data_IF_077287929486
#
_entry.id   IF_077287929486
#
_cell.length_a   1.000
_cell.length_b   1.000
_cell.length_c   1.000
_cell.angle_alpha   90.00
_cell.angle_beta   90.00
_cell.angle_gamma   90.00
#
_symmetry.space_group_name_H-M   'P 1'
#
loop_
_entity.id
_entity.type
_entity.pdbx_description
1 polymer ?
#
# COMPACT_ATOMS: atom_id res chain seq x y z
N UNK A 1 -10.15 14.88 -31.50
CA UNK A 1 -10.62 13.36 -31.47
C UNK A 1 -10.38 12.74 -30.44
N UNK A 2 -10.92 11.47 -30.00
CA UNK A 2 -10.42 11.04 -28.60
C UNK A 2 -9.01 10.99 -28.14
N UNK A 3 -8.35 11.39 -26.98
CA UNK A 3 -6.89 11.11 -26.49
C UNK A 3 -6.91 9.54 -26.62
N UNK A 4 -6.03 9.27 -27.25
CA UNK A 4 -5.34 7.80 -27.33
C UNK A 4 -4.48 7.28 -25.97
N UNK A 5 -4.97 6.68 -25.19
CA UNK A 5 -4.20 5.71 -23.78
C UNK A 5 -3.97 4.95 -23.98
N UNK A 6 -2.67 4.44 -23.51
CA UNK A 6 -1.96 2.92 -23.56
C UNK A 6 -1.99 2.65 -22.22
N UNK A 7 -2.54 1.50 -21.63
CA UNK A 7 -2.42 1.44 -20.05
C UNK A 7 -1.81 -0.37 -19.97
N UNK A 8 -0.71 -0.09 -19.48
CA UNK A 8 0.25 -0.71 -19.39
C UNK A 8 -0.35 -1.55 -17.96
N UNK A 9 -0.54 -3.10 -18.13
CA UNK A 9 -1.15 -3.25 -16.91
C UNK A 9 -3.05 -3.33 -16.60
N UNK A 10 -3.40 -2.63 -17.58
CA UNK A 10 -4.72 -2.40 -16.97
C UNK A 10 -5.83 -3.58 -16.64
N UNK A 11 -5.48 -4.86 -16.71
CA UNK A 11 -5.78 -6.35 -15.93
C UNK A 11 -5.87 -6.34 -14.96
N UNK A 12 -4.93 -5.44 -14.44
CA UNK A 12 -4.31 -5.48 -12.94
C UNK A 12 -5.21 -4.75 -11.78
N UNK A 13 -5.62 -5.38 -10.78
CA UNK A 13 -6.23 -5.46 -9.55
C UNK A 13 -6.46 -3.58 -9.30
N UNK A 14 -5.79 -2.50 -9.83
CA UNK A 14 -6.17 -1.21 -9.78
C UNK A 14 -6.60 -0.99 -11.71
N UNK A 15 -6.02 -1.53 -12.44
CA UNK A 15 -5.82 -1.24 -13.75
C UNK A 15 -7.25 -1.26 -14.57
N UNK A 16 -7.93 -1.93 -13.86
CA UNK A 16 -9.34 -2.18 -14.29
C UNK A 16 -10.20 -1.03 -14.18
N UNK A 17 -10.04 0.12 -12.68
CA UNK A 17 -10.74 0.68 -12.10
C UNK A 17 -10.07 2.33 -13.53
N UNK A 18 -8.78 2.23 -13.60
CA UNK A 18 -8.35 3.07 -14.45
C UNK A 18 -8.36 3.05 -15.76
N UNK A 19 -9.05 1.59 -16.74
CA UNK A 19 -9.20 1.59 -17.87
C UNK A 19 -10.92 2.39 -17.74
N UNK A 20 -11.80 1.94 -16.89
CA UNK A 20 -13.09 2.10 -16.45
C UNK A 20 -12.98 3.92 -16.81
N UNK A 21 -11.85 4.31 -16.11
CA UNK A 21 -12.63 6.58 -15.49
C UNK A 21 -11.94 6.64 -16.93
N UNK A 22 -10.73 6.24 -17.71
CA UNK A 22 -10.17 6.53 -18.70
C UNK A 22 -11.57 6.58 -19.92
N UNK A 23 -11.93 5.49 -20.19
CA UNK A 23 -13.63 5.21 -20.90
C UNK A 23 -14.46 6.26 -21.05
N UNK A 24 -14.87 6.37 -19.13
CA UNK A 24 -15.83 8.02 -19.00
C UNK A 24 -15.35 8.73 -19.26
N UNK A 25 -13.99 8.78 -19.32
CA UNK A 25 -13.55 10.26 -19.61
C UNK A 25 -13.29 10.56 -21.65
N UNK A 26 -13.71 9.52 -22.20
CA UNK A 26 -13.39 9.52 -23.18
C UNK A 26 -12.75 9.22 -24.56
N UNK A 27 -11.73 8.36 -23.56
CA UNK A 27 -10.32 8.13 -24.27
C UNK A 27 -10.21 6.71 -25.13
N UNK A 28 -9.87 7.11 -26.35
CA UNK A 28 -9.58 6.09 -26.78
C UNK A 28 -8.78 4.63 -26.57
N UNK A 29 -8.76 3.76 -25.43
CA UNK A 29 -7.88 3.13 -24.81
C UNK A 29 -7.72 1.41 -25.32
N UNK A 30 -6.30 1.58 -25.10
CA UNK A 30 -5.41 -0.04 -25.61
C UNK A 30 -5.04 -0.35 -24.54
N UNK A 31 -5.22 -1.85 -23.90
CA UNK A 31 -4.25 -2.08 -22.78
C UNK A 31 -3.07 -2.84 -23.32
N UNK A 32 -1.77 -2.92 -22.23
CA UNK A 32 -0.81 -4.14 -22.55
C UNK A 32 -1.03 -4.57 -21.41
N UNK A 33 -1.16 -6.11 -21.65
CA UNK A 33 -0.59 -7.35 -20.53
C UNK A 33 -0.10 -8.43 -21.11
N UNK A 34 0.43 -9.21 -20.03
CA UNK A 34 1.28 -10.93 -20.20
C UNK A 34 0.36 -11.58 -21.26
N UNK A 35 -1.23 -11.39 -21.02
CA UNK A 35 -2.31 -12.40 -21.64
C UNK A 35 -2.73 -13.45 -20.56
N UNK A 36 -2.18 -13.14 -19.22
CA UNK A 36 -2.69 -14.37 -18.00
C UNK A 36 -4.05 -14.45 -17.61
N UNK A 37 -4.32 -12.72 -17.71
CA UNK A 37 -5.55 -12.65 -17.39
C UNK A 37 -6.31 -11.74 -18.44
N UNK A 38 -7.53 -12.14 -18.53
CA UNK A 38 -8.66 -11.74 -19.31
C UNK A 38 -9.70 -10.34 -18.59
N UNK A 39 -9.98 -9.21 -18.91
CA UNK A 39 -10.79 -8.30 -18.25
C UNK A 39 -12.31 -7.82 -19.36
N UNK A 40 -13.07 -8.11 -19.12
CA UNK A 40 -14.17 -7.22 -19.54
C UNK A 40 -14.43 -5.75 -19.26
N UNK A 41 -14.45 -5.27 -20.22
CA UNK A 41 -14.31 -3.44 -19.69
C UNK A 41 -16.09 -3.54 -20.06
N UNK A 42 -16.53 -1.94 -19.34
CA UNK A 42 -17.61 -1.59 -20.01
C UNK A 42 -17.81 -1.08 -21.79
N UNK A 43 -16.73 -1.31 -22.26
CA UNK A 43 -16.63 -1.04 -23.51
C UNK A 43 -16.10 -1.89 -24.23
N UNK A 44 -16.09 -2.21 -25.72
CA UNK A 44 -14.88 -2.93 -26.21
C UNK A 44 -12.93 -1.80 -25.97
N UNK A 45 -11.94 -2.97 -25.91
CA UNK A 45 -11.09 -1.89 -25.64
C UNK A 45 -9.99 -2.95 -25.97
N UNK A 46 -9.22 -2.58 -26.98
CA UNK A 46 -7.91 -3.08 -28.12
C UNK A 46 -7.02 -3.73 -26.23
N UNK A 47 -6.69 -5.37 -26.48
CA UNK A 47 -5.62 -5.90 -25.98
C UNK A 47 -4.32 -6.64 -26.97
N UNK A 48 -3.47 -5.93 -26.41
CA UNK A 48 -2.21 -6.01 -27.17
C UNK A 48 -0.93 -7.04 -25.89
N UNK A 49 -0.77 -8.25 -26.33
CA UNK A 49 0.07 -9.22 -25.52
C UNK A 49 1.34 -9.32 -25.57
N UNK A 50 2.23 -8.98 -24.72
CA UNK A 50 3.54 -9.02 -25.32
C UNK A 50 4.29 -8.97 -23.05
N UNK A 51 5.11 -9.64 -23.23
CA UNK A 51 5.82 -9.23 -22.19
C UNK A 51 6.49 -8.36 -21.82
N UNK A 52 6.07 -7.39 -20.94
CA UNK A 52 6.59 -6.08 -19.92
C UNK A 52 8.06 -6.28 -19.82
N UNK A 53 8.87 -7.19 -19.33
CA UNK A 53 9.60 -7.12 -19.16
C UNK A 53 10.96 -6.97 -19.46
N UNK A 54 10.68 -7.30 -21.28
CA UNK A 54 11.91 -7.28 -22.17
C UNK A 54 11.49 -6.36 -22.98
N UNK A 55 12.75 -5.37 -23.74
CA UNK A 55 12.66 -4.08 -24.29
C UNK A 55 12.65 -4.80 -25.81
N UNK A 56 12.41 -5.74 -26.22
CA UNK A 56 12.15 -6.44 -27.54
C UNK A 56 10.90 -6.49 -28.13
N UNK A 57 10.11 -7.43 -26.78
CA UNK A 57 8.74 -7.39 -26.92
C UNK A 57 7.98 -6.64 -26.58
N UNK A 58 8.39 -5.66 -25.99
CA UNK A 58 7.56 -3.99 -25.72
C UNK A 58 7.72 -3.46 -26.96
N UNK A 59 9.10 -3.12 -27.56
CA UNK A 59 9.26 -2.52 -28.57
C UNK A 59 8.34 -2.94 -30.12
N UNK A 60 7.96 -4.70 -30.25
CA UNK A 60 7.46 -5.19 -31.47
C UNK A 60 6.15 -4.43 -30.97
N UNK A 61 5.53 -4.91 -29.77
CA UNK A 61 4.00 -4.62 -29.65
C UNK A 61 3.43 -3.35 -29.77
N UNK A 62 4.75 -2.16 -29.88
CA UNK A 62 4.43 -0.98 -29.73
C UNK A 62 4.63 -0.46 -31.32
N UNK A 63 4.98 -1.47 -32.04
CA UNK A 63 6.03 -0.90 -33.25
C UNK A 63 5.04 -0.02 -33.99
N UNK A 64 4.79 1.20 -34.69
CA UNK A 64 4.51 1.72 -35.63
C UNK A 64 2.56 2.64 -35.02
N UNK A 65 2.85 2.21 -33.39
CA UNK A 65 1.94 3.10 -32.66
C UNK A 65 2.49 4.54 -31.56
N UNK A 66 1.41 5.57 -31.67
CA UNK A 66 1.96 6.71 -30.70
C UNK A 66 0.81 6.41 -29.89
N UNK A 67 0.76 7.46 -28.47
CA UNK A 67 -0.28 7.15 -27.21
C UNK A 67 0.05 8.92 -27.32
N UNK A 68 -1.00 9.30 -26.46
CA UNK A 68 -1.16 10.46 -26.33
C UNK A 68 -0.61 10.96 -24.75
N UNK A 69 -1.26 9.55 -23.90
CA UNK A 69 -0.98 9.40 -22.56
C UNK A 69 -0.67 7.84 -22.66
N UNK A 70 0.66 7.28 -21.67
CA UNK A 70 0.54 6.06 -21.23
C UNK A 70 0.66 5.70 -19.90
N UNK A 71 0.06 5.43 -19.12
CA UNK A 71 -0.10 4.53 -17.99
C UNK A 71 0.77 3.46 -17.45
N UNK A 72 1.42 3.62 -16.84
CA UNK A 72 2.44 2.49 -16.70
C UNK A 72 2.23 1.98 -14.80
N UNK A 73 1.57 0.91 -15.09
CA UNK A 73 1.21 0.26 -13.58
C UNK A 73 2.42 -0.72 -13.45
N UNK A 74 2.61 -1.33 -14.13
CA UNK A 74 3.89 -3.06 -13.69
C UNK A 74 4.88 -2.81 -14.61
N UNK A 75 5.44 -3.66 -14.49
CA UNK A 75 6.73 -4.18 -15.53
C UNK A 75 7.59 -3.39 -14.80
N UNK A 76 9.16 -3.64 -15.65
CA UNK A 76 10.54 -2.79 -15.88
C UNK A 76 10.02 -1.58 -16.08
N UNK A 77 10.07 -0.50 -15.34
CA UNK A 77 9.15 0.78 -16.22
C UNK A 77 10.13 1.46 -16.00
N UNK A 78 11.44 1.30 -15.55
CA UNK A 78 12.79 1.78 -16.26
C UNK A 78 13.18 1.42 -17.98
N UNK A 79 12.46 0.36 -18.56
CA UNK A 79 12.80 0.08 -19.84
C UNK A 79 11.37 0.97 -21.03
N UNK A 80 10.38 0.87 -19.92
CA UNK A 80 9.22 1.97 -20.51
C UNK A 80 9.82 3.69 -20.75
N UNK A 81 10.97 3.97 -19.79
CA UNK A 81 11.84 5.16 -20.40
C UNK A 81 12.40 5.17 -21.66
N UNK A 82 12.92 3.84 -22.24
CA UNK A 82 13.67 4.15 -23.25
C UNK A 82 12.81 3.59 -24.68
N UNK A 83 11.98 3.13 -23.98
CA UNK A 83 10.70 2.54 -25.08
C UNK A 83 9.62 3.15 -25.62
N UNK A 84 9.57 4.06 -25.21
CA UNK A 84 8.48 5.28 -25.01
C UNK A 84 8.87 6.51 -25.29
N UNK A 85 9.98 6.66 -25.36
CA UNK A 85 10.90 8.03 -25.76
C UNK A 85 10.40 8.38 -27.78
N UNK A 86 9.69 9.02 -27.55
CA UNK A 86 8.98 9.83 -28.99
C UNK A 86 7.72 8.99 -29.66
N UNK A 87 7.27 8.02 -28.57
CA UNK A 87 6.07 7.42 -28.84
C UNK A 87 4.69 8.16 -27.94
N UNK A 88 5.01 9.26 -26.88
CA UNK A 88 4.11 9.43 -25.70
C UNK A 88 4.59 10.79 -25.86
N UNK A 89 3.91 11.91 -25.38
CA UNK A 89 3.81 13.09 -24.56
C UNK A 89 3.81 13.01 -23.36
N UNK A 90 3.38 11.99 -22.76
CA UNK A 90 2.83 12.03 -21.46
C UNK A 90 3.24 10.61 -20.80
N UNK A 91 3.84 10.35 -19.50
CA UNK A 91 3.96 9.15 -19.00
C UNK A 91 3.28 9.06 -17.68
N UNK A 92 1.87 8.68 -16.89
CA UNK A 92 1.80 8.01 -15.40
C UNK A 92 2.71 6.99 -15.04
N UNK A 93 3.43 6.50 -14.50
CA UNK A 93 4.17 5.28 -13.70
C UNK A 93 3.96 5.52 -12.31
N UNK A 94 3.48 4.50 -12.06
CA UNK A 94 3.13 3.94 -10.69
C UNK A 94 4.72 3.22 -9.78
N UNK A 95 4.83 3.69 -9.15
CA UNK A 95 6.02 3.33 -8.43
C UNK A 95 5.47 2.88 -6.70
N UNK A 96 6.61 2.24 -5.71
CA UNK A 96 6.51 2.07 -4.79
C UNK A 96 6.78 2.85 -3.78
N UNK A 97 6.42 3.39 -2.42
CA UNK A 97 7.34 4.62 -1.42
C UNK A 97 8.42 3.71 -0.83
N UNK A 98 10.13 3.27 -1.65
CA UNK A 98 10.77 3.03 -1.31
C UNK A 98 11.57 3.65 -0.66
N UNK A 99 10.75 4.71 0.75
CA UNK A 99 11.54 5.39 1.51
C UNK A 99 12.57 4.90 2.37
N UNK A 100 13.62 5.38 2.53
CA UNK A 100 14.92 4.83 3.16
C UNK A 100 14.28 4.50 4.47
N UNK A 101 15.08 4.00 5.29
CA UNK A 101 15.25 4.26 7.21
C UNK A 101 16.19 3.74 7.89
N UNK A 102 17.38 4.31 6.91
CA UNK A 102 18.50 4.44 7.18
C UNK A 102 18.76 6.30 8.66
N UNK A 103 19.19 6.11 9.36
CA UNK A 103 18.80 6.75 11.02
C UNK A 103 19.51 7.71 10.33
N UNK A 104 20.86 7.47 9.74
CA UNK A 104 21.91 8.91 9.85
C UNK A 104 21.30 9.92 8.66
N UNK A 105 20.78 9.36 7.60
CA UNK A 105 19.48 10.48 7.07
C UNK A 105 18.50 11.47 7.11
N UNK A 106 17.87 10.91 8.44
CA UNK A 106 17.01 11.64 8.89
C UNK A 106 17.66 12.22 10.25
N UNK A 107 18.81 12.10 10.48
CA UNK A 107 19.40 12.17 11.84
C UNK A 107 18.97 11.94 12.96
N UNK A 108 19.36 11.91 14.12
CA UNK A 108 19.65 11.48 15.36
C UNK A 108 18.08 11.15 16.06
N UNK A 109 17.37 11.64 15.48
CA UNK A 109 15.26 11.13 15.91
C UNK A 109 15.67 9.99 15.04
N UNK A 110 15.59 9.94 13.79
CA UNK A 110 15.62 8.62 12.70
C UNK A 110 14.38 9.22 12.08
N UNK A 111 13.51 8.48 11.33
CA UNK A 111 12.46 8.45 10.50
C UNK A 111 11.49 8.94 11.00
N UNK A 112 10.73 10.14 10.83
CA UNK A 112 9.45 10.29 11.02
C UNK A 112 8.38 9.61 10.61
N UNK A 113 6.87 9.26 11.52
CA UNK A 113 6.52 8.35 11.52
C UNK A 113 5.44 8.72 9.98
N UNK A 114 5.10 10.38 9.87
CA UNK A 114 4.73 10.55 8.48
C UNK A 114 6.18 11.14 7.92
N UNK A 115 6.13 10.62 5.93
CA UNK A 115 6.86 10.81 4.93
C UNK A 115 6.30 11.15 3.54
N UNK A 116 6.96 12.27 3.47
CA UNK A 116 6.35 13.23 1.83
C UNK A 116 7.37 12.70 1.10
N UNK A 117 6.85 13.52 -0.24
CA UNK A 117 8.09 13.18 -1.52
C UNK A 117 9.44 13.81 -1.21
N UNK A 118 9.77 14.29 -0.18
CA UNK A 118 11.21 15.05 -0.11
C UNK A 118 12.14 13.78 0.76
N UNK A 119 11.70 12.86 1.77
CA UNK A 119 12.00 11.88 2.61
C UNK A 119 13.15 11.18 2.18
N UNK A 120 14.00 11.00 2.37
CA UNK A 120 15.21 10.01 1.46
C UNK A 120 14.51 9.06 1.39
N UNK A 121 15.19 8.03 -0.31
CA UNK A 121 14.74 6.90 -0.44
C UNK A 121 16.13 5.60 -0.17
N UNK A 122 15.49 4.54 -0.25
CA UNK A 122 16.65 3.45 -0.51
C UNK A 122 17.32 3.57 -1.97
N UNK A 123 18.37 4.27 -1.39
CA UNK A 123 19.28 4.37 -3.09
C UNK A 123 20.95 3.38 -3.21
N UNK A 124 21.04 2.60 -1.93
CA UNK A 124 22.19 2.47 -1.79
C UNK A 124 22.38 0.87 -2.35
N UNK A 125 23.03 0.86 -3.30
CA UNK A 125 23.23 -0.71 -4.22
C UNK A 125 23.46 -1.65 -3.58
N UNK A 126 24.21 -2.19 -2.23
CA UNK A 126 24.06 -2.80 -1.52
C UNK A 126 23.41 -2.98 -0.45
N UNK A 127 21.78 -2.12 -0.48
CA UNK A 127 20.66 -1.98 0.34
C UNK A 127 19.95 -2.73 0.09
N UNK A 128 18.50 -2.76 0.37
CA UNK A 128 17.24 -4.22 -0.01
C UNK A 128 17.13 -3.55 -1.50
N UNK A 129 17.14 -4.92 -2.38
CA UNK A 129 17.38 -4.72 -3.67
C UNK A 129 15.90 -4.26 -4.54
N UNK A 130 15.29 -4.49 -3.84
CA UNK A 130 13.95 -4.35 -4.53
C UNK A 130 13.65 -3.09 -4.31
N UNK A 131 13.88 -2.13 -3.05
CA UNK A 131 13.46 -0.91 -2.91
C UNK A 131 14.62 -0.06 -3.57
N UNK A 132 15.73 -0.45 -3.88
CA UNK A 132 17.07 -0.18 -4.81
C UNK A 132 16.47 0.40 -6.13
N UNK A 133 16.31 -0.48 -6.68
CA UNK A 133 15.11 -1.08 -7.96
C UNK A 133 14.25 -0.15 -8.58
N UNK A 134 13.57 0.32 -7.55
CA UNK A 134 12.27 1.41 -7.08
C UNK A 134 13.13 2.88 -7.08
N UNK A 135 13.86 3.02 -6.73
CA UNK A 135 14.81 3.98 -6.61
C UNK A 135 15.45 4.28 -8.15
N UNK A 136 15.98 3.10 -8.57
CA UNK A 136 16.33 3.02 -9.71
C UNK A 136 15.80 3.71 -11.21
N UNK A 137 14.44 3.43 -10.91
CA UNK A 137 13.24 3.04 -11.71
C UNK A 137 12.67 4.54 -11.75
N UNK A 138 12.25 5.34 -10.62
CA UNK A 138 12.35 6.69 -10.65
C UNK A 138 12.78 7.53 -11.12
N UNK A 139 14.45 7.36 -10.81
CA UNK A 139 16.00 8.10 -11.40
C UNK A 139 15.58 7.85 -13.04
N UNK A 140 15.92 7.34 -13.19
CA UNK A 140 15.19 6.99 -14.68
C UNK A 140 14.14 7.38 -15.75
N UNK A 141 13.06 7.21 -14.85
CA UNK A 141 12.02 8.25 -15.64
C UNK A 141 11.72 9.88 -15.57
N UNK A 142 12.80 10.40 -14.62
CA UNK A 142 12.74 11.71 -14.06
C UNK A 142 14.07 11.93 -14.74
N UNK A 143 14.98 11.22 -15.31
CA UNK A 143 16.12 11.83 -16.60
C UNK A 143 15.23 11.69 -17.38
N UNK A 144 14.54 10.54 -17.96
CA UNK A 144 13.53 10.71 -19.51
C UNK A 144 13.03 12.08 -19.75
N UNK A 145 12.44 12.58 -18.39
CA UNK A 145 11.65 13.60 -17.97
C UNK A 145 12.61 15.18 -18.29
N UNK A 146 13.51 15.29 -17.79
CA UNK A 146 14.48 16.23 -17.73
C UNK A 146 15.24 16.09 -19.33
N UNK A 147 15.86 15.03 -19.91
CA UNK A 147 16.04 15.22 -21.22
C UNK A 147 14.70 15.64 -22.30
N UNK A 148 13.60 15.92 -21.82
CA UNK A 148 12.34 16.00 -23.16
C UNK A 148 12.06 14.74 -23.51
N UNK A 149 12.66 13.72 -22.77
CA UNK A 149 11.37 12.87 -23.91
C UNK A 149 9.80 12.76 -23.36
N UNK A 150 9.36 12.82 -22.55
CA UNK A 150 8.00 13.11 -22.24
C UNK A 150 8.21 14.04 -20.58
N UNK A 151 6.61 13.98 -20.60
CA UNK A 151 6.14 15.01 -18.99
C UNK A 151 5.66 13.36 -18.18
N UNK A 152 6.78 13.01 -17.16
CA UNK A 152 6.09 12.12 -16.75
C UNK A 152 5.62 12.55 -15.19
N UNK A 153 4.50 11.90 -14.76
CA UNK A 153 3.67 11.81 -13.27
C UNK A 153 4.28 10.73 -12.72
N UNK A 154 4.89 10.50 -11.30
CA UNK A 154 5.23 9.37 -10.65
C UNK A 154 4.30 9.23 -9.37
N UNK A 155 3.53 8.07 -9.16
CA UNK A 155 2.64 7.55 -8.13
C UNK A 155 3.20 6.90 -7.22
N UNK A 156 3.38 7.32 -5.98
CA UNK A 156 4.17 6.49 -5.33
C UNK A 156 3.20 5.68 -4.17
N UNK A 157 2.83 4.43 -4.52
CA UNK A 157 1.46 3.14 -4.30
C UNK A 157 2.27 3.09 -2.54
N UNK A 158 1.44 2.90 -1.53
CA UNK A 158 2.10 2.04 -0.09
C UNK A 158 1.90 0.66 -1.02
N UNK A 159 2.58 -0.19 0.02
CA UNK A 159 3.21 -1.80 0.20
C UNK A 159 1.59 -2.10 -0.34
N UNK A 160 1.06 -1.97 0.66
CA UNK A 160 -0.52 -2.64 0.69
C UNK A 160 -1.63 -1.60 -0.53
N UNK A 161 -1.99 -2.35 -1.60
CA UNK A 161 -3.18 -1.90 -2.59
C UNK A 161 -3.76 -2.84 -1.89
N UNK A 162 -5.17 -2.50 -1.39
CA UNK A 162 -6.14 -3.62 -0.98
C UNK A 162 -7.42 -3.74 -2.06
N UNK A 163 -8.19 -4.51 -1.98
CA UNK A 163 -9.83 -4.36 -2.92
C UNK A 163 -9.83 -5.95 -3.93
N UNK A 164 -11.27 -5.91 -4.31
CA UNK A 164 -11.55 -6.85 -5.02
C UNK A 164 -10.81 -6.89 -6.41
N UNK A 165 -10.02 -8.28 -6.79
CA UNK A 165 -9.10 -8.57 -7.73
C UNK A 165 -7.49 -8.37 -7.05
N UNK A 166 -7.17 -8.25 -6.53
CA UNK A 166 -5.56 -8.51 -5.56
C UNK A 166 -5.60 -9.75 -5.54
N UNK A 167 -4.10 -10.40 -6.30
CA UNK A 167 -3.24 -11.27 -6.56
C UNK A 167 -3.51 -12.05 -5.36
N UNK A 168 -2.64 -11.34 -4.38
CA UNK A 168 -2.02 -11.83 -3.23
C UNK A 168 -2.46 -10.71 -1.82
N UNK A 169 -3.76 -10.56 -1.61
CA UNK A 169 -4.75 -9.79 -1.04
C UNK A 169 -3.80 -10.79 0.73
N UNK A 170 -3.53 -9.49 1.24
CA UNK A 170 -3.39 -9.35 2.81
C UNK A 170 -4.31 -9.44 3.80
N UNK A 171 -5.33 -9.16 3.16
CA UNK A 171 -6.63 -9.20 4.04
C UNK A 171 -7.24 -10.59 4.06
N UNK A 172 -6.62 -11.21 3.30
CA UNK A 172 -7.30 -12.93 3.24
C UNK A 172 -6.17 -13.49 4.13
N UNK A 173 -5.26 -13.28 4.70
CA UNK A 173 -4.74 -13.95 6.40
C UNK A 173 -6.21 -14.17 7.31
N UNK A 174 -6.66 -12.45 7.29
CA UNK A 174 -7.29 -12.51 8.23
C UNK A 174 -8.24 -13.30 7.81
N UNK A 175 -9.43 -12.71 7.08
CA UNK A 175 -10.84 -13.18 6.64
C UNK A 175 -10.61 -14.57 6.54
N UNK A 176 -9.76 -15.69 6.11
CA UNK A 176 -9.20 -16.73 6.26
C UNK A 176 -9.59 -17.30 8.14
N UNK A 177 -9.09 -17.01 8.44
CA UNK A 177 -8.76 -17.54 10.40
C UNK A 177 -10.26 -16.97 10.65
N UNK A 178 -10.80 -15.81 10.13
CA UNK A 178 -12.16 -15.82 10.98
C UNK A 178 -13.19 -17.08 10.27
N UNK A 179 -13.27 -17.15 8.83
CA UNK A 179 -14.00 -18.43 8.05
C UNK A 179 -13.33 -19.64 8.80
N UNK A 180 -12.86 -20.15 9.28
CA UNK A 180 -12.28 -21.21 9.62
C UNK A 180 -12.52 -21.12 11.08
N UNK A 181 -13.14 -20.13 11.93
CA UNK A 181 -13.67 -19.98 12.67
C UNK A 181 -12.76 -19.91 14.48
N UNK A 182 -11.65 -19.26 14.32
CA UNK A 182 -10.91 -18.57 14.68
C UNK A 182 -11.45 -18.14 15.83
N UNK A 183 -11.04 -18.55 16.84
CA UNK A 183 -11.16 -16.99 18.12
C UNK A 183 -10.08 -16.57 18.62
N UNK A 184 -9.24 -16.81 18.23
CA UNK A 184 -7.46 -15.90 18.33
C UNK A 184 -7.04 -15.53 17.56
N UNK A 185 -6.22 -14.19 17.08
CA UNK A 185 -5.84 -13.81 15.99
C UNK A 185 -4.35 -13.43 16.95
N UNK A 186 -2.83 -13.67 16.46
CA UNK A 186 -1.90 -13.09 16.34
C UNK A 186 -1.83 -12.19 16.06
N UNK A 187 -1.52 -11.02 16.77
CA UNK A 187 -0.98 -9.66 16.50
C UNK A 187 0.44 -8.90 16.50
N UNK A 188 1.09 -8.85 16.07
CA UNK A 188 2.40 -7.86 16.42
C UNK A 188 1.93 -6.49 17.13
N UNK A 189 3.20 -6.50 18.07
CA UNK A 189 2.94 -5.45 19.07
C UNK A 189 1.51 -4.60 19.45
N UNK A 190 0.54 -5.81 19.85
CA UNK A 190 -1.20 -5.99 20.09
C UNK A 190 -1.68 -4.88 19.12
N UNK A 191 -0.82 -5.33 17.66
CA UNK A 191 -1.92 -4.28 16.63
C UNK A 191 -2.46 -3.15 16.17
N UNK A 192 -0.98 -2.64 17.29
CA UNK A 192 -1.24 -0.73 17.21
C UNK A 192 -0.49 -0.04 15.95
N UNK A 193 0.04 -1.26 15.29
CA UNK A 193 1.17 -0.79 14.28
C UNK A 193 0.25 0.02 13.35
N UNK A 194 0.25 1.42 12.58
CA UNK A 194 -0.57 1.61 10.84
C UNK A 194 0.40 2.01 10.36
N UNK A 195 0.28 1.61 9.34
CA UNK A 195 0.71 1.70 8.26
C UNK A 195 -0.30 1.93 6.71
N UNK A 196 0.67 3.10 5.85
CA UNK A 196 -0.47 3.38 4.69
C UNK A 196 -0.68 2.17 3.61
N UNK A 197 -2.48 2.27 3.53
CA UNK A 197 -2.89 1.81 2.29
C UNK A 197 -3.85 2.33 1.42
N UNK A 198 -3.98 1.82 0.36
CA UNK A 198 -4.77 2.30 -0.67
C UNK A 198 -5.86 1.62 -0.70
N UNK A 199 -7.57 1.76 -1.06
CA UNK A 199 -8.01 1.10 -1.80
C UNK A 199 -7.77 0.75 -3.53
N UNK A 200 -8.18 0.09 -4.19
CA UNK A 200 -7.25 -0.15 -5.53
C UNK A 200 -7.98 1.00 -6.64
N UNK A 201 -9.57 1.18 -5.78
CA UNK A 201 -10.49 2.00 -6.75
C UNK A 201 -9.96 3.96 -6.36
N UNK A 202 -9.68 3.61 -5.16
CA UNK A 202 -8.91 5.38 -4.52
C UNK A 202 -7.46 5.09 -5.46
N UNK A 203 -7.10 4.70 -5.55
CA UNK A 203 -5.64 4.48 -6.07
C UNK A 203 -5.50 4.86 -7.90
N UNK A 204 -6.93 4.15 -8.31
CA UNK A 204 -7.09 4.73 -9.63
C UNK A 204 -7.64 6.28 -10.21
N UNK A 205 -8.46 6.22 -8.83
CA UNK A 205 -8.60 8.19 -8.73
C UNK A 205 -7.44 8.91 -8.93
N UNK A 206 -6.34 8.98 -8.11
CA UNK A 206 -5.19 9.71 -8.21
C UNK A 206 -4.56 9.33 -9.81
N UNK A 207 -4.89 8.51 -10.15
CA UNK A 207 -4.03 8.45 -12.00
C UNK A 207 -4.67 8.73 -12.70
N UNK A 208 -6.02 8.34 -12.57
CA UNK A 208 -6.93 9.54 -13.35
C UNK A 208 -6.63 11.27 -13.02
N UNK A 209 -7.08 11.62 -12.11
CA UNK A 209 -6.43 12.93 -11.89
C UNK A 209 -4.93 13.78 -12.47
N UNK A 210 -3.91 12.66 -11.79
CA UNK A 210 -2.76 12.57 -12.69
C UNK A 210 -2.86 12.33 -14.35
N UNK A 211 -3.55 12.02 -15.01
CA UNK A 211 -3.32 11.89 -16.30
C UNK A 211 -4.39 13.11 -17.15
N UNK A 212 -4.59 13.88 -15.86
CA UNK A 212 -6.06 15.11 -16.35
C UNK A 212 -4.92 16.25 -15.68
N UNK A 213 -4.24 16.23 -15.10
CA UNK A 213 -3.80 17.59 -14.67
C UNK A 213 -3.15 17.92 -15.45
N UNK A 214 -2.44 18.75 -16.03
CA UNK A 214 -1.16 19.08 -16.80
C UNK A 214 0.21 19.35 -15.75
N UNK A 215 -0.50 20.09 -14.37
CA UNK A 215 0.36 20.40 -13.60
C UNK A 215 1.61 19.56 -12.99
N UNK A 216 0.76 18.07 -13.03
CA UNK A 216 1.38 17.09 -12.56
C UNK A 216 2.54 16.61 -13.41
N UNK A 217 3.20 17.33 -14.13
CA UNK A 217 4.03 16.51 -15.15
C UNK A 217 5.63 17.21 -13.93
N UNK A 218 6.28 16.17 -14.08
CA UNK A 218 7.82 16.40 -13.57
C UNK A 218 7.26 16.06 -12.66
N UNK A 219 6.07 15.62 -12.11
CA UNK A 219 6.20 15.70 -10.20
C UNK A 219 5.67 14.18 -9.55
N UNK A 220 6.30 13.91 -8.25
CA UNK A 220 6.07 13.12 -7.61
C UNK A 220 5.17 13.11 -7.13
N UNK A 221 3.99 12.44 -6.54
CA UNK A 221 2.97 11.90 -5.08
C UNK A 221 3.05 11.09 -4.81
N UNK A 222 3.08 11.38 -3.21
CA UNK A 222 1.82 9.95 -2.58
C UNK A 222 0.70 9.83 -2.54
N UNK A 223 0.82 8.35 -2.92
CA UNK A 223 -0.76 8.27 -2.81
C UNK A 223 -1.32 7.11 -1.31
N UNK A 224 -2.06 7.42 -0.69
CA UNK A 224 -3.01 6.31 0.19
C UNK A 224 -4.57 7.03 0.69
N UNK A 225 -4.99 6.16 1.20
CA UNK A 225 -5.88 6.30 1.81
C UNK A 225 -6.52 7.59 2.63
N UNK A 226 -7.73 8.42 2.80
CA UNK A 226 -7.26 9.61 3.64
C UNK A 226 -7.39 8.84 4.88
N UNK A 227 -8.28 8.22 5.36
CA UNK A 227 -8.33 7.53 6.86
C UNK A 227 -7.35 6.31 6.76
N UNK A 228 -6.14 6.07 7.75
CA UNK A 228 -5.36 5.25 8.14
C UNK A 228 -6.01 4.60 9.72
N UNK A 229 -5.70 3.36 9.54
CA UNK A 229 -6.33 2.33 10.65
C UNK A 229 -4.76 1.46 11.51
N UNK A 230 -5.10 1.07 12.87
CA UNK A 230 -4.09 0.24 13.41
C UNK A 230 -4.46 -0.99 12.54
N UNK A 231 -3.45 -2.19 12.90
CA UNK A 231 -3.42 -3.48 12.29
C UNK A 231 -4.62 -4.18 13.08
N UNK A 232 -4.91 -4.23 14.25
CA UNK A 232 -5.79 -4.66 14.94
C UNK A 232 -7.24 -4.22 14.87
N UNK A 233 -7.38 -2.57 14.45
CA UNK A 233 -8.87 -1.98 14.41
C UNK A 233 -9.24 -2.81 12.94
N UNK A 234 -8.44 -2.94 11.68
CA UNK A 234 -9.29 -3.20 10.57
C UNK A 234 -9.25 -4.97 10.81
N UNK A 235 -8.76 -5.81 11.63
CA UNK A 235 -8.89 -7.21 11.95
C UNK A 235 -10.20 -7.28 12.85
N UNK A 236 -10.53 -5.79 13.72
CA UNK A 236 -11.76 -6.44 14.20
C UNK A 236 -13.04 -5.87 13.40
N UNK A 237 -12.47 -4.55 12.45
CA UNK A 237 -13.82 -4.53 11.81
C UNK A 237 -14.15 -5.61 10.53
N UNK A 238 -12.98 -6.32 9.79
CA UNK A 238 -12.88 -7.28 9.28
C UNK A 238 -13.85 -8.66 9.87
N UNK A 239 -13.42 -8.81 11.59
CA UNK A 239 -14.64 -9.94 11.86
C UNK A 239 -15.58 -9.17 11.98
N UNK A 240 -15.98 -8.21 12.31
CA UNK A 240 -17.68 -7.87 12.25
C UNK A 240 -18.26 -7.71 11.01
N UNK A 241 -17.65 -7.23 10.24
CA UNK A 241 -18.38 -7.42 8.80
C UNK A 241 -18.69 -9.09 8.56
N UNK A 242 -18.15 -9.63 9.00
CA UNK A 242 -17.96 -11.48 8.94
C UNK A 242 -18.95 -11.99 10.49
N UNK A 243 -19.49 -11.19 11.00
CA UNK A 243 -20.19 -11.19 12.04
C UNK A 243 -20.10 -11.84 13.30
N UNK A 244 -18.62 -12.18 12.93
CA UNK A 244 -17.72 -12.42 14.14
C UNK A 244 -17.03 -11.78 15.22
N UNK A 245 -16.73 -12.41 16.55
CA UNK A 245 -15.82 -11.36 17.90
C UNK A 245 -14.73 -12.47 17.75
N UNK A 246 -13.30 -11.68 17.45
CA UNK A 246 -12.11 -12.26 17.62
C UNK A 246 -11.48 -11.82 18.54
N UNK A 247 -11.12 -12.36 19.66
CA UNK A 247 -9.64 -12.09 20.19
C UNK A 247 -8.38 -11.69 19.82
N UNK A 248 -8.05 -10.14 19.95
CA UNK A 248 -6.71 -10.24 19.06
C UNK A 248 -5.65 -10.65 20.29
N UNK A 249 -4.46 -11.22 20.24
CA UNK A 249 -3.63 -11.65 21.25
C UNK A 249 -2.51 -10.82 21.03
N UNK A 250 -1.79 -9.81 21.42
CA UNK A 250 -0.67 -8.99 21.03
C UNK A 250 0.40 -9.69 21.69
N UNK A 251 1.71 -9.94 20.90
CA UNK A 251 2.67 -10.39 20.92
C UNK A 251 3.74 -9.59 20.38
N UNK A 252 5.25 -9.81 20.90
CA UNK A 252 6.32 -9.29 19.80
C UNK A 252 6.39 -9.22 18.24
N UNK A 253 6.59 -8.19 17.73
CA UNK A 253 6.80 -8.47 16.57
C UNK A 253 7.57 -9.62 16.42
N UNK A 254 8.99 -9.99 16.80
CA UNK A 254 9.66 -11.04 16.43
C UNK A 254 9.06 -12.61 16.68
N UNK A 255 8.30 -12.64 17.53
CA UNK A 255 7.78 -13.70 17.77
C UNK A 255 6.23 -13.42 16.48
N UNK A 256 5.63 -12.57 16.37
CA UNK A 256 4.50 -12.87 15.00
C UNK A 256 5.18 -13.25 13.97
N UNK A 257 6.62 -12.59 13.57
CA UNK A 257 7.32 -13.09 11.96
C UNK A 257 7.59 -14.50 11.97
N UNK A 258 7.11 -15.30 13.37
CA UNK A 258 7.37 -16.71 12.98
C UNK A 258 6.18 -17.46 12.44
N UNK A 259 5.49 -16.62 12.20
CA UNK A 259 4.06 -16.73 11.93
C UNK A 259 3.47 -16.44 10.47
N UNK A 260 3.54 -15.15 10.29
CA UNK A 260 3.30 -14.19 9.38
C UNK A 260 4.57 -13.26 9.01
N UNK A 261 5.28 -14.33 7.90
CA UNK A 261 6.58 -14.42 7.15
C UNK A 261 5.99 -12.23 6.38
N UNK A 262 5.02 -12.40 5.69
CA UNK A 262 4.57 -10.59 5.30
C UNK A 262 4.53 -9.49 6.38
N UNK A 263 4.46 -10.12 7.41
CA UNK A 263 4.60 -8.58 8.71
C UNK A 263 6.26 -8.58 9.02
N UNK A 264 5.86 -6.89 9.32
CA UNK A 264 7.28 -6.39 9.20
C UNK A 264 7.02 -6.36 10.94
N UNK A 265 8.20 -7.11 11.35
CA UNK A 265 8.88 -6.99 12.65
C UNK A 265 8.91 -5.38 13.41
N UNK A 266 9.30 -4.20 12.86
CA UNK A 266 9.07 -3.10 13.35
C UNK A 266 7.89 -2.47 13.69
N UNK A 267 7.66 -1.81 15.03
CA UNK A 267 6.36 -1.45 15.66
C UNK A 267 6.50 -0.16 15.02
N UNK A 268 7.25 0.71 14.60
CA UNK A 268 6.89 1.66 13.52
C UNK A 268 5.43 1.76 13.07
N UNK A 269 5.17 2.93 13.02
CA UNK A 269 3.89 4.06 12.61
C UNK A 269 4.71 3.99 11.32
N UNK A 270 4.01 4.36 10.22
CA UNK A 270 4.63 4.34 8.61
C UNK A 270 3.72 4.86 8.14
N UNK A 271 3.72 6.29 7.73
CA UNK A 271 2.36 6.77 6.75
C UNK A 271 2.70 7.66 5.71
N UNK A 272 2.30 7.72 4.38
CA UNK A 272 2.37 8.00 3.52
C UNK A 272 1.44 10.02 3.46
N UNK A 273 2.59 11.12 3.62
CA UNK A 273 1.60 12.31 3.49
C UNK A 273 1.78 12.46 2.16
N UNK A 274 -0.10 12.88 1.97
CA UNK A 274 -0.58 12.98 0.72
C UNK A 274 -1.11 14.03 0.80
N UNK A 275 -0.71 15.09 1.46
CA UNK A 275 -1.05 16.54 1.48
C UNK A 275 -0.52 17.04 -0.13
N UNK A 276 0.53 17.09 -0.86
CA UNK A 276 0.63 17.31 -1.80
C UNK A 276 -0.14 17.01 -3.10
N UNK A 277 -0.65 15.49 -3.41
CA UNK A 277 -1.50 15.35 -4.72
C UNK A 277 -2.97 15.69 -4.02
N UNK A 278 -3.44 16.15 -2.66
CA UNK A 278 -4.81 16.63 -2.24
C UNK A 278 -4.58 18.03 -2.66
N UNK A 279 -3.88 19.04 -2.32
CA UNK A 279 -3.79 20.01 -2.57
C UNK A 279 -3.46 20.72 -3.94
N UNK A 280 -2.32 19.77 -4.73
CA UNK A 280 -2.34 20.08 -6.78
C UNK A 280 -3.02 19.29 -7.73
N UNK A 281 -3.90 18.36 -7.24
CA UNK A 281 -4.51 17.42 -8.04
C UNK A 281 -5.98 17.20 -7.64
N UNK A 282 -6.20 17.83 -6.01
CA UNK A 282 -7.57 17.33 -5.86
C UNK A 282 -7.96 15.88 -5.76
N UNK A 283 -7.33 15.69 -5.00
CA UNK A 283 -7.17 14.29 -4.90
C UNK A 283 -8.52 14.05 -3.51
N UNK A 284 -9.00 13.08 -3.64
CA UNK A 284 -9.73 12.42 -2.08
C UNK A 284 -10.02 10.89 -2.30
N UNK A 285 -10.68 10.47 -1.54
CA UNK A 285 -10.79 8.77 -1.41
C UNK A 285 -12.31 9.04 -2.04
N UNK A 286 -12.52 8.30 -3.41
CA UNK A 286 -13.85 7.89 -4.44
C UNK A 286 -14.52 6.94 -3.05
N UNK A 287 -13.85 6.34 -2.25
CA UNK A 287 -14.84 5.17 -1.97
C UNK A 287 -13.99 5.55 -0.28
N UNK A 288 -15.03 5.80 0.97
CA UNK A 288 -14.36 5.53 1.96
C UNK A 288 -13.78 4.30 2.77
N UNK A 289 -12.97 4.14 3.31
CA UNK A 289 -12.23 3.07 3.84
C UNK A 289 -13.21 1.60 4.28
N UNK A 290 -14.07 2.19 5.62
CA UNK A 290 -15.40 1.10 5.34
C UNK A 290 -16.25 0.60 4.35
N UNK A 291 -16.41 1.20 3.69
CA UNK A 291 -16.83 0.49 2.48
C UNK A 291 -15.92 -0.21 1.52
N UNK A 292 -15.08 0.51 1.41
CA UNK A 292 -13.83 -0.01 0.40
C UNK A 292 -13.53 -1.26 1.42
N UNK A 293 -13.53 -1.17 2.60
CA UNK A 293 -13.16 -2.94 3.24
C UNK A 293 -14.48 -3.82 3.35
N UNK A 294 -15.73 -3.64 3.42
CA UNK A 294 -16.45 -3.98 2.65
C UNK A 294 -16.48 -4.75 1.72
N UNK A 295 -16.00 -3.85 0.58
CA UNK A 295 -16.62 -4.73 -0.39
C UNK A 295 -15.38 -5.48 -0.62
N UNK A 296 -13.70 -5.35 -0.02
CA UNK A 296 -12.61 -6.08 -0.48
C UNK A 296 -13.28 -7.49 0.61
N UNK A 297 -14.14 -7.48 2.03
CA UNK A 297 -14.14 -8.60 2.55
C UNK A 297 -15.29 -9.79 1.72
N UNK A 298 -16.49 -8.69 1.12
CA UNK A 298 -17.55 -9.74 -0.05
C UNK A 298 -16.99 -10.50 -0.81
N UNK A 299 -16.06 -9.65 -1.50
CA UNK A 299 -15.28 -10.40 -2.61
C UNK A 299 -14.34 -11.48 -2.42
N UNK A 300 -13.86 -11.97 -1.31
CA UNK A 300 -13.09 -12.52 -0.52
C UNK A 300 -13.51 -14.09 -0.24
N UNK A 301 -14.68 -13.58 0.22
CA UNK A 301 -15.45 -14.57 0.77
C UNK A 301 -15.99 -15.07 -0.65
N UNK A 302 -16.40 -14.79 -1.46
CA UNK A 302 -17.39 -15.37 -3.00
C UNK A 302 -15.78 -16.05 -3.49
N UNK A 303 -14.47 -15.26 -3.26
CA UNK A 303 -13.56 -15.79 -3.79
C UNK A 303 -12.63 -16.25 -3.27
N UNK A 304 -12.28 -17.32 -2.17
CA UNK A 304 -11.98 -17.96 -1.77
C UNK A 304 -10.44 -18.05 -1.93
N UNK A 305 -9.17 -18.04 -1.86
CA UNK A 305 -8.01 -18.43 -2.52
C UNK A 305 -7.88 -19.94 -2.14
N UNK A 306 -7.51 -20.83 -3.13
CA UNK A 306 -7.49 -22.37 -2.68
C UNK A 306 -6.56 -22.50 -1.55
N UNK A 307 -6.57 -23.23 -0.68
CA UNK A 307 -5.52 -23.91 -0.10
C UNK A 307 -4.20 -24.65 -0.63
N UNK A 308 -3.07 -23.99 -0.39
CA UNK A 308 -1.68 -24.34 -1.29
C UNK A 308 -1.64 -23.86 -2.65
N UNK A 309 -2.71 -22.75 -2.82
CA UNK A 309 -2.25 -22.42 -4.45
C UNK A 309 -1.46 -21.23 -4.47
N UNK A 310 -1.39 -20.80 -5.76
CA UNK A 310 -0.07 -20.02 -6.18
C UNK A 310 0.07 -18.66 -5.14
N UNK A 311 -1.18 -18.09 -5.42
CA UNK A 311 -1.84 -16.75 -4.48
C UNK A 311 -1.51 -16.98 -2.84
N UNK A 312 -1.59 -18.08 -2.60
CA UNK A 312 -1.65 -18.37 -0.90
C UNK A 312 -0.10 -18.19 -0.88
N UNK A 313 0.58 -19.24 -1.49
CA UNK A 313 2.02 -19.42 -1.49
C UNK A 313 2.86 -18.32 -1.77
N UNK A 314 2.18 -16.83 -2.90
CA UNK A 314 2.67 -15.45 -2.98
C UNK A 314 2.42 -14.59 -1.53
N UNK A 315 1.35 -15.05 -1.04
CA UNK A 315 0.83 -14.24 0.69
C UNK A 315 2.35 -14.67 1.27
N UNK A 316 2.40 -15.68 1.58
CA UNK A 316 3.63 -16.19 2.30
C UNK A 316 3.23 -16.24 4.06
N UNK A 317 1.64 -16.85 4.08
CA UNK A 317 1.39 -17.30 5.65
C UNK A 317 0.77 -18.72 5.06
N UNK A 318 1.92 -19.83 6.33
CA UNK A 318 1.10 -20.77 6.62
C UNK A 318 0.15 -21.04 6.87
N UNK A 319 -0.43 -20.12 7.50
CA UNK A 319 -1.53 -20.79 8.14
C UNK A 319 -1.76 -22.01 9.18
N UNK A 320 -0.65 -21.79 9.89
CA UNK A 320 -0.18 -22.96 10.87
C UNK A 320 -0.71 -22.46 12.36
N UNK A 321 -2.05 -23.06 12.40
CA UNK A 321 -2.84 -22.90 13.46
C UNK A 321 -2.12 -23.36 15.06
N UNK A 322 -1.42 -24.66 14.86
CA UNK A 322 -0.79 -25.30 15.88
C UNK A 322 -0.05 -24.72 16.64
N UNK A 323 1.14 -24.03 15.20
CA UNK A 323 1.85 -22.73 16.19
C UNK A 323 1.38 -21.54 16.56
N UNK A 324 0.31 -21.21 15.90
CA UNK A 324 -0.08 -19.98 16.55
C UNK A 324 -0.65 -20.10 17.98
N UNK A 325 -1.71 -21.70 18.39
CA UNK A 325 -1.97 -21.49 19.30
C UNK A 325 -1.25 -22.12 20.34
N UNK A 326 -0.17 -22.60 20.06
CA UNK A 326 1.26 -22.55 21.22
C UNK A 326 1.49 -21.14 21.27
N UNK A 327 1.88 -20.51 20.47
CA UNK A 327 2.52 -18.86 20.91
C UNK A 327 1.69 -18.34 21.72
N UNK A 328 -0.19 -18.04 21.53
CA UNK A 328 -0.73 -17.69 22.03
C UNK A 328 -0.95 -17.99 23.51
N UNK A 329 -0.53 -19.59 23.73
CA UNK A 329 -0.52 -20.03 25.04
C UNK A 329 0.74 -19.52 25.79
N UNK A 330 1.77 -20.10 25.59
CA UNK A 330 3.21 -19.73 25.91
C UNK A 330 3.48 -18.08 26.19
N UNK A 331 2.66 -17.39 25.47
CA UNK A 331 2.89 -15.80 26.02
C UNK A 331 1.62 -15.54 27.14
N UNK A 332 0.31 -15.86 26.68
CA UNK A 332 -0.55 -15.95 28.01
C UNK A 332 -0.04 -15.78 29.39
N UNK A 333 0.77 -17.58 29.91
CA UNK A 333 1.67 -17.84 30.92
C UNK A 333 2.85 -16.97 31.19
N UNK A 334 3.32 -16.04 30.45
CA UNK A 334 3.82 -15.46 30.59
C UNK A 334 3.71 -14.09 31.56
N UNK A 335 2.35 -13.32 30.27
CA UNK A 335 1.60 -12.71 31.05
C UNK A 335 0.90 -12.31 32.42
N UNK A 336 0.27 -13.50 32.42
CA UNK A 336 -0.10 -14.14 33.55
C UNK A 336 0.75 -14.10 34.98
N UNK A 337 2.00 -14.93 34.83
CA UNK A 337 2.72 -14.63 35.70
C UNK A 337 3.35 -13.39 36.16
N UNK A 338 3.58 -12.50 35.21
CA UNK A 338 3.90 -11.04 34.92
C UNK A 338 2.63 -10.37 36.04
N UNK A 339 1.70 -10.53 36.21
CA UNK A 339 0.92 -9.64 36.30
C UNK A 339 0.68 -9.82 37.81
N UNK A 340 0.92 -11.18 38.51
CA UNK A 340 1.44 -11.02 39.97
C UNK A 340 2.51 -10.22 40.38
N UNK A 341 3.54 -9.82 40.01
CA UNK A 341 4.27 -8.83 40.43
C UNK A 341 3.98 -7.61 41.23
N UNK A 342 4.22 -7.95 42.39
CA UNK A 342 3.93 -6.49 42.80
C UNK A 342 4.78 -5.28 42.70
N UNK A 343 4.30 -3.79 42.92
CA UNK A 343 4.54 -2.87 42.08
C UNK A 343 4.27 -2.07 42.77
N UNK A 344 5.34 -0.81 43.68
CA UNK A 344 5.30 0.39 44.53
C UNK A 344 4.26 1.32 43.15
N UNK A 345 3.03 1.88 44.07
CA UNK A 345 2.31 2.55 43.44
C UNK A 345 3.03 3.78 43.42
N UNK A 346 2.95 4.43 42.43
CA UNK A 346 3.58 5.90 41.99
C UNK A 346 1.96 7.01 42.41
N UNK A 347 3.02 7.97 43.11
CA UNK A 347 1.94 9.28 43.51
C UNK A 347 2.02 9.87 42.47
N UNK A 348 1.25 10.36 41.34
CA UNK A 348 0.78 10.99 40.77
C UNK A 348 0.40 12.42 40.72
N UNK A 349 1.60 13.28 41.02
CA UNK A 349 0.96 15.07 40.97
C UNK A 349 0.54 15.43 39.83
N UNK A 350 -0.84 16.32 40.08
CA UNK A 350 -0.95 17.71 39.01
C UNK A 350 0.12 18.49 39.00
N UNK A 351 1.11 18.35 37.45
CA UNK A 351 1.70 19.20 36.99
C UNK A 351 2.04 21.03 37.32
N UNK A 352 1.01 21.25 37.74
CA UNK A 352 0.66 22.50 37.90
C UNK A 352 -0.07 22.77 39.29
N UNK A 353 0.26 24.02 39.66
CA UNK A 353 -0.24 23.93 40.85
C UNK A 353 -1.66 24.59 41.07
N UNK A 354 -2.62 24.60 41.50
CA UNK A 354 -3.81 24.76 41.97
C UNK A 354 -4.07 25.55 42.64
N UNK A 355 -3.59 26.57 43.21
CA UNK A 355 -3.95 27.23 44.60
C UNK A 355 -5.07 27.69 44.89
N UNK A 356 -6.12 27.42 45.74
CA UNK A 356 -7.40 28.03 46.51
C UNK A 356 -6.70 29.43 47.26
N UNK A 357 -5.82 29.52 47.41
CA UNK A 357 -5.47 30.88 48.31
C UNK A 357 -4.46 31.74 47.64
N UNK A 358 -3.83 32.84 47.27
CA UNK A 358 -2.99 33.84 47.21
C UNK A 358 -1.42 33.31 47.96
N UNK A 359 -0.34 32.67 47.83
CA UNK A 359 0.82 32.59 48.13
C UNK A 359 0.71 30.59 48.90
N UNK A 360 -0.31 30.06 48.30
CA UNK A 360 -0.43 28.69 48.67
C UNK A 360 0.74 27.89 48.09
N UNK A 361 2.07 27.08 48.84
CA UNK A 361 2.83 26.47 48.01
C UNK A 361 2.38 25.40 47.27
N UNK A 362 3.30 24.34 46.28
CA UNK A 362 2.83 23.30 45.64
C UNK A 362 2.77 22.46 46.86
N UNK A 363 1.88 21.39 46.65
CA UNK A 363 1.68 19.96 47.56
C UNK A 363 1.85 19.14 46.60
N UNK A 364 2.54 17.72 47.00
CA UNK A 364 2.39 16.76 46.54
C UNK A 364 1.45 16.04 47.13
N UNK A 365 0.06 15.93 45.71
CA UNK A 365 -1.52 15.26 46.21
C UNK A 365 -0.72 13.72 46.86
N UNK A 366 -1.50 13.90 48.27
CA UNK A 366 -1.28 12.53 49.15
C UNK A 366 -1.71 11.58 48.79
#
# INVERSE_FOLDING_TARGET
MARRTLVIGGTGPTGRWVVEGLLDSGDAVTILHGGQHEVDFSRPVEHLHADVHFVETLTAALAGRDFDVVVAMYGRTRLLAEVLAGRTARLVAIGGSAYSRDETRHGPLGAPAVLDEHAPMVDDPNGPRLQHKVWLTEQALLGAHAAGAFAVTVLRYPPVVYGPGALAPRDWSVVRRILDGRARILVAHGGTTVRSRVYAANAARAVLLAVAEPSAAGQIYNVADDEQHSEGQLIQYVAGLLGRQVELVGVPGEIATKVYRHVDSSHQTRLLDTGKIRRELGYSDAVAVPAALAATVEWLQRNPLPPGGEAEQQLGDPFDYALEDRIAQEYGEVLARTSTLESVPGVAGHMYRHPTRPGEGWRSPS
#
